data_IF_952790794871
#
_entry.id   IF_952790794871
#
_cell.length_a   1.000
_cell.length_b   1.000
_cell.length_c   1.000
_cell.angle_alpha   90.00
_cell.angle_beta   90.00
_cell.angle_gamma   90.00
#
_symmetry.space_group_name_H-M   'P 1'
#
loop_
_entity.id
_entity.type
_entity.pdbx_description
1 polymer ?
#
# COMPACT_ATOMS: atom_id res chain seq x y z
N UNK A 1 3.76 -23.09 29.03
CA UNK A 1 2.86 -22.68 27.86
C UNK A 1 3.61 -21.59 26.89
N UNK A 2 3.83 -21.68 25.93
CA UNK A 2 4.40 -20.86 24.98
C UNK A 2 3.29 -19.90 24.08
N UNK A 3 3.17 -18.89 24.38
CA UNK A 3 1.50 -18.00 23.81
C UNK A 3 2.23 -16.97 22.83
N UNK A 4 2.02 -17.19 21.63
CA UNK A 4 2.68 -16.62 20.10
C UNK A 4 1.75 -15.98 19.81
N UNK A 5 2.38 -14.92 19.46
CA UNK A 5 1.21 -13.83 18.08
C UNK A 5 1.71 -14.37 16.99
N UNK A 6 0.24 -14.72 16.49
CA UNK A 6 -0.38 -15.13 15.37
C UNK A 6 -1.11 -14.89 14.63
N UNK A 7 -1.06 -13.62 13.68
CA UNK A 7 -2.21 -12.84 13.18
C UNK A 7 -2.56 -13.92 11.74
N UNK A 8 -4.08 -14.45 11.87
CA UNK A 8 -4.26 -15.00 10.12
C UNK A 8 -4.96 -13.98 9.21
N UNK A 9 -4.81 -14.79 7.93
CA UNK A 9 -5.21 -13.86 6.90
C UNK A 9 -6.76 -14.19 6.94
N UNK A 10 -7.79 -13.84 6.37
CA UNK A 10 -9.05 -13.75 5.91
C UNK A 10 -8.95 -13.36 4.48
N UNK A 11 -8.19 -12.42 4.16
CA UNK A 11 -8.10 -11.91 2.68
C UNK A 11 -6.83 -12.29 2.35
N UNK A 12 -6.46 -11.70 0.68
CA UNK A 12 -5.14 -11.57 0.21
C UNK A 12 -3.89 -10.40 0.63
N UNK A 13 -4.37 -10.37 2.16
CA UNK A 13 -3.36 -9.65 2.86
C UNK A 13 -2.20 -9.85 3.15
N UNK A 14 -1.72 -11.18 2.99
CA UNK A 14 -0.53 -12.18 3.26
C UNK A 14 0.91 -11.32 3.64
N UNK A 15 1.07 -10.52 2.99
CA UNK A 15 2.48 -9.16 3.32
C UNK A 15 2.17 -8.75 4.94
N UNK A 16 0.96 -7.82 4.99
CA UNK A 16 0.87 -7.72 6.67
C UNK A 16 1.09 -8.20 7.49
N UNK A 17 0.13 -9.85 7.49
CA UNK A 17 0.42 -10.81 8.23
C UNK A 17 1.73 -11.62 8.69
N UNK A 18 2.23 -11.28 7.36
CA UNK A 18 3.84 -12.34 7.11
C UNK A 18 4.92 -11.15 8.24
N UNK A 19 4.65 -9.67 8.28
CA UNK A 19 5.40 -9.15 8.96
C UNK A 19 4.91 -8.97 10.17
N UNK A 20 3.41 -8.37 10.68
CA UNK A 20 3.49 -9.12 12.36
C UNK A 20 3.99 -10.00 12.79
N UNK A 21 3.19 -11.25 11.98
CA UNK A 21 3.97 -12.77 12.78
C UNK A 21 5.56 -12.32 12.75
N UNK A 22 6.51 -12.09 11.92
CA UNK A 22 7.68 -12.51 11.75
C UNK A 22 8.41 -11.19 13.14
N UNK A 23 7.41 -10.11 13.28
CA UNK A 23 7.82 -8.87 14.42
C UNK A 23 7.27 -9.86 15.83
N UNK A 24 6.10 -10.46 15.63
CA UNK A 24 5.57 -11.19 17.08
C UNK A 24 4.49 -9.94 17.55
N UNK A 25 3.93 -9.16 17.12
CA UNK A 25 2.95 -7.74 17.20
C UNK A 25 2.13 -7.23 16.07
N UNK A 26 1.04 -6.81 16.42
CA UNK A 26 0.07 -5.91 15.53
C UNK A 26 1.00 -4.27 14.78
N UNK A 27 2.24 -4.74 14.24
CA UNK A 27 2.69 -3.55 14.08
C UNK A 27 2.38 -2.68 12.62
N UNK A 28 2.23 -3.17 11.58
CA UNK A 28 1.90 -3.27 10.37
C UNK A 28 0.07 -3.23 10.18
N UNK A 29 -0.61 -2.66 9.26
CA UNK A 29 -1.98 -2.36 8.63
C UNK A 29 -1.45 -2.45 7.28
N UNK A 30 -2.92 -2.67 6.45
CA UNK A 30 -3.01 -2.73 5.48
C UNK A 30 -2.92 -1.20 4.75
N UNK A 31 -3.41 -0.23 5.36
CA UNK A 31 -3.16 1.41 5.38
C UNK A 31 -1.99 1.52 5.42
N UNK A 32 -1.07 1.33 6.02
CA UNK A 32 0.00 1.93 6.34
C UNK A 32 0.76 1.07 5.22
N UNK A 33 0.94 -0.28 4.81
CA UNK A 33 1.88 -0.99 3.87
C UNK A 33 1.41 -0.18 2.35
N UNK A 34 0.01 0.14 2.12
CA UNK A 34 -0.49 0.84 1.16
C UNK A 34 0.37 2.17 0.80
N UNK A 35 0.43 3.32 1.63
CA UNK A 35 1.07 4.27 1.50
C UNK A 35 2.33 4.34 1.70
N UNK A 36 3.38 3.24 1.97
CA UNK A 36 4.64 2.97 1.83
C UNK A 36 4.69 2.31 0.17
N UNK A 37 3.76 1.26 -0.52
CA UNK A 37 3.68 1.20 -1.77
C UNK A 37 3.49 2.52 -2.68
N UNK A 38 2.63 3.31 -2.50
CA UNK A 38 2.39 4.14 -3.23
C UNK A 38 3.76 5.38 -3.05
N UNK A 39 4.07 5.80 -1.66
CA UNK A 39 5.68 6.64 -1.53
C UNK A 39 6.82 5.71 -2.44
N UNK A 40 6.70 4.31 -2.93
CA UNK A 40 7.94 3.98 -3.80
C UNK A 40 6.88 4.05 -5.00
N UNK A 41 6.18 3.89 -5.29
CA UNK A 41 5.62 4.40 -6.77
C UNK A 41 5.56 5.44 -7.23
N UNK A 42 6.10 6.36 -6.44
CA UNK A 42 6.10 8.00 -6.69
C UNK A 42 7.74 8.45 -6.86
N UNK A 43 8.41 7.38 -5.99
CA UNK A 43 9.93 7.29 -6.35
C UNK A 43 10.55 7.11 -7.57
N UNK A 44 9.35 6.01 -7.79
CA UNK A 44 9.66 5.24 -8.92
C UNK A 44 9.63 5.75 -10.69
N UNK A 45 8.51 6.70 -9.95
CA UNK A 45 7.73 7.83 -11.18
C UNK A 45 8.54 8.80 -11.06
N UNK A 46 9.04 9.68 -10.37
CA UNK A 46 10.09 10.79 -10.13
C UNK A 46 11.10 9.99 -10.94
N UNK A 47 12.03 9.11 -10.69
CA UNK A 47 13.02 8.48 -11.29
C UNK A 47 13.42 8.27 -12.79
N UNK A 48 11.71 7.84 -13.18
CA UNK A 48 11.47 8.11 -14.62
C UNK A 48 11.23 8.91 -15.26
N UNK A 49 10.81 9.97 -14.45
CA UNK A 49 10.71 11.15 -14.96
C UNK A 49 11.95 11.95 -15.10
N UNK A 50 13.04 11.67 -14.35
CA UNK A 50 14.27 12.59 -14.50
C UNK A 50 15.01 11.89 -15.43
N UNK A 51 15.18 10.24 -15.56
CA UNK A 51 15.72 9.52 -17.16
C UNK A 51 15.11 10.41 -18.07
N UNK A 52 13.96 10.67 -18.15
CA UNK A 52 13.62 11.01 -19.69
C UNK A 52 12.53 10.46 -19.80
N UNK A 53 11.73 11.49 -20.59
CA UNK A 53 9.92 10.92 -21.06
C UNK A 53 10.31 10.15 -21.94
N UNK A 54 10.67 8.74 -22.01
CA UNK A 54 10.48 7.87 -23.11
C UNK A 54 9.07 7.21 -23.21
N UNK A 55 9.08 6.33 -24.26
CA UNK A 55 8.16 5.56 -24.29
C UNK A 55 7.63 4.70 -23.24
N UNK A 56 8.55 4.36 -22.37
CA UNK A 56 8.83 3.22 -21.60
C UNK A 56 8.30 3.85 -19.92
N UNK A 57 9.06 5.15 -19.69
CA UNK A 57 8.19 6.21 -18.61
C UNK A 57 6.97 6.37 -18.90
N UNK A 58 6.48 6.87 -20.21
CA UNK A 58 5.15 6.98 -20.17
C UNK A 58 4.14 5.87 -20.17
N UNK A 59 4.50 4.87 -20.74
CA UNK A 59 3.62 2.91 -20.20
C UNK A 59 4.12 3.09 -18.52
N UNK A 60 5.22 3.04 -17.91
CA UNK A 60 4.77 2.87 -16.88
C UNK A 60 3.94 3.42 -15.69
N UNK A 61 4.25 5.19 -15.94
CA UNK A 61 3.18 6.27 -15.74
C UNK A 61 1.57 6.00 -15.90
N UNK A 62 1.52 5.21 -17.53
CA UNK A 62 -0.20 4.95 -17.12
C UNK A 62 -0.56 3.24 -16.79
N UNK A 63 0.63 2.53 -16.07
CA UNK A 63 -0.06 1.42 -15.15
C UNK A 63 -1.10 0.98 -13.90
N UNK A 64 -1.36 0.57 -13.16
CA UNK A 64 -1.48 0.55 -11.76
C UNK A 64 -0.12 0.39 -11.27
N UNK A 65 -0.37 0.44 -9.75
CA UNK A 65 0.99 0.14 -8.58
C UNK A 65 1.67 -0.66 -9.17
N UNK A 66 2.69 -1.13 -9.60
CA UNK A 66 3.65 -1.83 -9.27
C UNK A 66 3.99 -2.67 -7.88
N UNK A 67 3.65 -1.83 -6.62
CA UNK A 67 3.75 -2.43 -5.80
C UNK A 67 2.53 -3.14 -4.73
N UNK A 68 1.32 -2.61 -5.08
CA UNK A 68 0.21 -3.29 -4.56
C UNK A 68 -1.05 -3.94 -5.72
N UNK A 69 -1.10 -5.42 -5.65
CA UNK A 69 -1.63 -5.85 -6.99
C UNK A 69 -3.18 -5.69 -6.23
N UNK A 70 -4.23 -5.64 -7.50
CA UNK A 70 -5.78 -5.28 -7.48
C UNK A 70 -5.92 -6.71 -6.22
N UNK A 71 -5.62 -7.82 -5.75
CA UNK A 71 -5.99 -8.73 -4.84
C UNK A 71 -5.19 -8.53 -3.83
N UNK A 72 -4.52 -7.25 -3.33
CA UNK A 72 -3.66 -6.45 -2.15
C UNK A 72 -2.69 -7.35 -1.64
N UNK A 73 -2.04 -8.02 -2.76
CA UNK A 73 -0.62 -8.25 -2.33
C UNK A 73 0.68 -7.31 -2.60
N UNK A 74 1.59 -7.41 -1.53
CA UNK A 74 2.12 -6.03 -1.82
C UNK A 74 3.51 -6.86 -1.82
N UNK A 75 4.41 -5.86 -3.07
CA UNK A 75 5.78 -6.33 -3.37
C UNK A 75 6.92 -6.49 -2.10
N UNK A 76 7.66 -7.20 -2.43
CA UNK A 76 8.77 -7.13 -1.52
C UNK A 76 9.29 -5.72 -0.94
N UNK A 77 9.95 -5.08 -1.87
CA UNK A 77 10.35 -3.59 -2.04
C UNK A 77 9.39 -2.81 -0.70
N UNK A 78 7.65 -3.20 -0.92
CA UNK A 78 7.01 -2.13 0.39
C UNK A 78 7.10 -3.07 1.50
N UNK A 79 7.40 -4.22 1.92
CA UNK A 79 7.57 -4.98 2.96
C UNK A 79 9.51 -5.23 3.38
N UNK A 80 10.56 -4.52 2.51
CA UNK A 80 11.57 -4.06 3.09
C UNK A 80 11.52 -3.20 3.47
N UNK A 81 11.09 -1.88 2.39
CA UNK A 81 11.02 -0.56 2.96
C UNK A 81 10.48 -0.30 4.80
N UNK A 82 9.16 -1.38 4.80
CA UNK A 82 8.23 -1.28 6.19
C UNK A 82 9.34 -1.53 7.11
N UNK A 83 9.84 -2.80 6.93
CA UNK A 83 11.01 -2.88 8.19
C UNK A 83 12.07 -2.45 8.29
N UNK A 84 12.59 -2.09 7.35
CA UNK A 84 13.81 -1.21 7.33
C UNK A 84 13.87 0.16 7.94
N UNK A 85 12.36 1.20 7.61
CA UNK A 85 12.42 2.38 8.02
C UNK A 85 11.64 2.25 9.57
N UNK A 86 11.20 1.33 10.27
CA UNK A 86 10.14 1.08 11.44
C UNK A 86 11.41 0.27 12.12
N UNK A 87 12.23 -0.67 11.75
CA UNK A 87 13.08 -1.14 13.13
C UNK A 87 14.70 -1.33 12.58
N UNK A 88 14.74 -0.69 11.24
CA UNK A 88 16.23 -0.80 10.30
C UNK A 88 16.36 -2.32 10.31
N UNK A 89 15.49 -3.32 9.85
CA UNK A 89 15.37 -5.02 9.52
C UNK A 89 15.52 -4.99 8.04
N UNK A 90 16.67 -5.52 7.86
CA UNK A 90 16.85 -6.01 5.95
C UNK A 90 15.62 -7.48 6.26
N UNK A 91 15.67 -7.32 4.19
CA UNK A 91 15.30 -8.71 4.00
C UNK A 91 16.10 -8.55 2.88
N UNK A 92 17.59 -9.61 2.70
CA UNK A 92 18.13 -9.93 1.97
C UNK A 92 17.73 -11.35 1.14
N UNK A 93 17.64 -11.63 -0.19
CA UNK A 93 17.51 -12.53 -1.04
C UNK A 93 18.62 -13.97 -0.64
N UNK A 94 18.56 -14.79 -0.37
CA UNK A 94 19.35 -15.77 -0.37
C UNK A 94 19.68 -16.61 -1.45
N UNK A 95 19.94 -16.20 -2.29
CA UNK A 95 20.84 -16.75 -3.62
C UNK A 95 21.49 -15.74 -3.72
N UNK A 96 21.93 -14.73 -3.56
CA UNK A 96 23.04 -14.06 -3.35
C UNK A 96 24.26 -14.63 -2.55
N UNK A 97 25.56 -14.92 -3.45
CA UNK A 97 26.72 -15.31 -2.85
C UNK A 97 27.13 -14.82 -1.03
N UNK A 98 26.63 -13.82 -0.74
CA UNK A 98 27.16 -13.57 0.56
C UNK A 98 26.42 -14.50 1.43
N UNK A 99 24.90 -14.95 1.17
CA UNK A 99 24.23 -15.42 1.99
C UNK A 99 24.11 -16.57 2.44
N UNK A 100 25.05 -17.58 0.96
CA UNK A 100 25.09 -18.89 1.34
C UNK A 100 25.31 -19.65 2.36
N UNK A 101 26.19 -18.85 3.45
CA UNK A 101 26.34 -19.20 4.77
C UNK A 101 25.41 -19.17 5.66
N UNK A 102 24.30 -18.33 5.65
CA UNK A 102 23.42 -18.21 6.68
C UNK A 102 22.54 -19.24 6.20
N UNK A 103 22.25 -19.43 5.10
CA UNK A 103 21.52 -20.69 4.90
C UNK A 103 21.60 -22.16 4.98
N UNK A 104 22.69 -22.43 5.43
CA UNK A 104 23.94 -23.75 5.80
C UNK A 104 23.72 -23.77 7.04
N UNK A 105 23.35 -22.30 7.72
CA UNK A 105 23.46 -22.12 9.04
C UNK A 105 22.27 -21.83 9.64
N UNK A 106 21.10 -21.99 9.29
CA UNK A 106 20.06 -21.13 10.04
C UNK A 106 19.68 -20.95 11.42
N UNK A 107 20.79 -21.60 12.18
CA UNK A 107 20.48 -21.52 13.62
C UNK A 107 21.01 -20.26 14.50
N UNK A 108 21.92 -19.54 13.18
CA UNK A 108 22.43 -18.52 13.74
C UNK A 108 21.36 -17.08 13.18
N UNK A 109 20.54 -17.17 12.45
CA UNK A 109 19.42 -16.26 12.19
C UNK A 109 18.29 -16.41 12.83
N UNK A 110 17.57 -15.83 12.94
CA UNK A 110 16.72 -15.26 14.04
C UNK A 110 15.54 -14.65 13.35
N UNK A 111 15.19 -15.28 11.50
CA UNK A 111 13.97 -15.25 10.67
C UNK A 111 14.19 -15.48 9.05
N UNK A 112 13.57 -15.67 8.69
CA UNK A 112 13.11 -15.74 7.10
C UNK A 112 11.52 -14.97 6.68
N UNK A 113 11.79 -14.63 5.44
CA UNK A 113 10.80 -14.26 4.42
C UNK A 113 10.43 -15.23 3.63
N UNK A 114 9.41 -15.68 3.40
CA UNK A 114 9.46 -16.95 2.38
C UNK A 114 8.52 -16.44 1.40
N UNK A 115 8.22 -16.43 -0.10
CA UNK A 115 7.50 -15.96 -1.09
C UNK A 115 7.10 -17.16 -2.02
N UNK A 116 6.27 -17.84 -2.01
CA UNK A 116 5.60 -18.76 -3.37
C UNK A 116 4.22 -18.10 -3.62
N UNK A 117 4.11 -18.51 -5.37
CA UNK A 117 3.18 -17.87 -6.15
C UNK A 117 2.42 -17.04 -5.27
N UNK A 118 3.05 -15.57 -5.22
CA UNK A 118 2.74 -14.40 -4.41
C UNK A 118 2.19 -14.36 -3.33
N UNK A 119 2.05 -15.70 -2.46
CA UNK A 119 2.06 -15.69 -0.82
C UNK A 119 2.80 -15.56 0.10
N UNK A 120 3.18 -14.38 1.02
CA UNK A 120 4.22 -14.22 2.18
C UNK A 120 3.69 -14.92 3.03
N UNK A 121 4.82 -15.84 3.90
CA UNK A 121 4.40 -15.95 5.15
C UNK A 121 6.63 -16.28 5.86
N UNK A 122 6.31 -16.30 6.70
CA UNK A 122 7.70 -16.03 7.98
C UNK A 122 8.22 -17.15 8.92
N UNK A 123 9.34 -17.31 8.29
CA UNK A 123 9.98 -18.70 9.42
C UNK A 123 10.78 -17.55 10.55
N UNK A 124 9.96 -18.14 11.90
CA UNK A 124 10.81 -17.15 12.98
C UNK A 124 11.44 -18.29 13.85
N UNK A 125 12.30 -17.73 14.29
CA UNK A 125 13.35 -18.30 15.67
C UNK A 125 12.42 -17.56 16.70
N UNK A 126 11.88 -18.28 17.99
CA UNK A 126 11.40 -17.74 19.49
C UNK A 126 11.83 -19.04 20.33
N UNK A 127 12.45 -18.53 21.46
CA UNK A 127 12.96 -19.67 22.32
C UNK A 127 13.56 -20.96 22.24
N UNK A 128 14.60 -20.49 21.08
CA UNK A 128 15.89 -21.34 20.42
C UNK A 128 14.60 -22.61 19.68
N UNK A 129 13.66 -22.30 19.46
CA UNK A 129 13.01 -23.13 18.73
C UNK A 129 12.24 -22.37 17.06
N UNK A 130 12.56 -23.25 16.27
CA UNK A 130 11.95 -22.81 14.96
C UNK A 130 10.85 -22.65 14.89
N UNK A 131 10.10 -21.99 13.83
CA UNK A 131 8.12 -22.25 14.42
C UNK A 131 8.01 -21.19 12.41
N UNK A 132 6.88 -22.64 11.71
CA UNK A 132 6.25 -21.99 10.39
C UNK A 132 5.10 -20.82 11.03
N UNK A 133 5.59 -19.75 10.68
CA UNK A 133 4.10 -18.74 10.62
C UNK A 133 3.19 -18.36 9.73
N UNK A 134 2.34 -19.24 9.15
CA UNK A 134 1.65 -19.26 7.84
C UNK A 134 0.30 -18.58 8.00
N UNK A 135 -0.13 -17.50 8.01
CA UNK A 135 -1.09 -16.80 8.11
C UNK A 135 -2.53 -17.68 7.66
N UNK A 136 -2.13 -18.24 7.06
CA UNK A 136 -3.63 -19.16 6.00
C UNK A 136 -3.57 -20.65 7.49
N UNK A 137 -3.16 -20.54 8.28
CA UNK A 137 -2.65 -22.03 9.55
C UNK A 137 -3.39 -21.38 10.71
N UNK A 138 -4.56 -22.30 11.46
CA UNK A 138 -4.72 -21.87 12.26
C UNK A 138 -4.04 -21.31 13.64
N UNK A 139 -2.77 -21.93 13.97
CA UNK A 139 -1.42 -21.54 14.28
C UNK A 139 0.08 -21.74 13.98
N UNK A 140 0.92 -21.62 14.13
CA UNK A 140 2.24 -21.45 14.06
C UNK A 140 2.80 -23.06 14.33
N UNK A 141 3.24 -23.93 13.06
CA UNK A 141 4.00 -24.88 13.07
C UNK A 141 5.06 -24.78 13.25
N UNK A 142 5.10 -25.74 14.38
CA UNK A 142 6.56 -26.03 15.24
C UNK A 142 7.66 -26.79 14.17
N UNK A 143 8.70 -26.11 13.82
CA UNK A 143 9.48 -27.36 12.91
C UNK A 143 10.69 -27.57 13.62
N UNK A 144 10.41 -29.43 13.87
CA UNK A 144 11.04 -29.90 15.02
C UNK A 144 12.08 -30.75 13.80
N UNK A 145 13.41 -30.48 14.90
CA UNK A 145 14.36 -31.16 13.98
C UNK A 145 14.19 -32.76 14.06
N UNK A 146 13.55 -33.64 14.38
CA UNK A 146 13.29 -34.58 14.72
C UNK A 146 12.08 -35.24 13.64
N UNK A 147 11.92 -35.53 13.20
CA UNK A 147 10.87 -36.26 12.25
C UNK A 147 10.88 -35.82 10.47
N UNK A 148 12.07 -36.44 9.70
CA UNK A 148 11.78 -36.69 8.15
C UNK A 148 12.63 -35.35 7.65
N UNK A 149 13.82 -35.59 7.84
CA UNK A 149 14.83 -34.33 7.03
C UNK A 149 15.50 -33.63 7.73
N UNK A 150 16.61 -33.69 7.80
CA UNK A 150 18.19 -33.14 8.78
C UNK A 150 17.81 -31.51 8.43
N UNK A 151 17.53 -31.20 9.67
CA UNK A 151 17.44 -29.63 9.89
C UNK A 151 16.11 -28.15 9.15
N UNK A 152 16.23 -27.60 9.45
CA UNK A 152 15.99 -26.25 8.60
C UNK A 152 16.36 -25.71 7.51
N UNK A 153 18.03 -25.95 7.27
CA UNK A 153 19.17 -25.92 6.26
C UNK A 153 18.33 -27.28 4.77
N UNK A 154 17.97 -28.50 5.45
CA UNK A 154 17.03 -28.91 4.34
C UNK A 154 16.08 -28.44 4.04
N UNK A 155 15.02 -28.03 4.65
CA UNK A 155 13.40 -27.46 3.99
C UNK A 155 14.03 -25.97 3.12
N UNK A 156 15.04 -25.20 3.56
CA UNK A 156 15.20 -24.19 3.11
C UNK A 156 15.96 -24.23 1.97
N UNK A 157 16.55 -25.76 1.73
CA UNK A 157 17.32 -25.94 0.16
C UNK A 157 16.28 -26.36 -0.38
N UNK A 158 14.99 -27.33 -0.13
CA UNK A 158 14.33 -27.50 -1.12
C UNK A 158 13.04 -26.38 -1.11
N UNK A 159 13.17 -25.76 -0.69
CA UNK A 159 12.03 -24.62 -1.05
C UNK A 159 12.89 -23.73 -1.91
N UNK A 160 13.96 -23.34 -2.39
CA UNK A 160 14.85 -22.64 -2.74
C UNK A 160 14.65 -23.89 -4.64
N UNK A 161 15.19 -25.00 -4.43
CA UNK A 161 14.62 -26.03 -5.34
C UNK A 161 13.14 -25.85 -6.11
N UNK A 162 12.64 -25.44 -5.05
CA UNK A 162 10.38 -25.63 -5.78
C UNK A 162 10.63 -24.79 -6.29
N UNK A 163 11.67 -23.39 -6.43
CA UNK A 163 11.47 -21.81 -7.56
C UNK A 163 10.78 -20.94 -5.78
N UNK A 164 10.91 -21.24 -4.48
CA UNK A 164 10.53 -20.42 -3.32
C UNK A 164 11.60 -19.15 -3.93
N UNK A 165 11.03 -18.20 -3.70
CA UNK A 165 12.10 -16.48 -2.90
C UNK A 165 12.02 -17.22 -1.57
N UNK A 166 13.57 -17.01 -0.98
CA UNK A 166 13.37 -16.92 0.35
C UNK A 166 14.54 -15.50 0.75
N UNK A 167 13.96 -14.98 1.73
CA UNK A 167 14.86 -13.84 2.52
C UNK A 167 15.46 -14.02 3.61
N UNK A 168 16.43 -13.53 3.86
CA UNK A 168 16.88 -13.95 5.10
C UNK A 168 16.93 -12.65 6.16
N UNK A 169 16.24 -12.48 7.26
CA UNK A 169 16.31 -11.56 7.53
C UNK A 169 17.43 -10.88 8.96
N UNK A 170 17.53 -9.71 8.59
CA UNK A 170 19.02 -9.30 9.16
C UNK A 170 18.81 -7.99 9.98
N UNK A 171 19.13 -7.87 11.28
CA UNK A 171 18.88 -6.62 11.93
C UNK A 171 18.80 -7.15 13.53
N UNK A 172 19.77 -6.12 14.31
CA UNK A 172 19.46 -5.95 15.49
C UNK A 172 18.15 -5.44 16.58
N UNK A 173 17.54 -4.47 15.87
CA UNK A 173 16.35 -4.08 16.59
C UNK A 173 14.90 -4.72 16.56
N UNK A 174 14.87 -5.84 17.36
CA UNK A 174 14.02 -6.67 17.07
C UNK A 174 12.91 -6.08 18.45
N UNK A 175 11.74 -5.92 18.29
CA UNK A 175 10.42 -5.53 19.31
C UNK A 175 10.40 -6.71 19.78
N UNK A 176 10.18 -6.50 21.51
CA UNK A 176 9.84 -7.47 22.00
C UNK A 176 8.42 -7.81 21.74
N UNK A 177 8.11 -9.39 22.18
CA UNK A 177 6.95 -10.06 21.64
C UNK A 177 5.81 -9.09 22.25
N UNK A 178 4.72 -8.61 21.60
CA UNK A 178 3.61 -8.00 21.68
C UNK A 178 2.63 -8.37 23.18
N UNK A 179 2.64 -7.76 24.18
CA UNK A 179 1.79 -8.20 25.08
C UNK A 179 0.44 -8.91 24.81
N UNK A 180 -0.02 -9.61 25.28
CA UNK A 180 -1.60 -9.91 25.30
C UNK A 180 -2.83 -8.83 25.47
N UNK A 181 -3.72 -8.57 24.40
CA UNK A 181 -4.58 -7.55 24.36
C UNK A 181 -4.26 -6.31 24.26
N UNK A 182 -2.91 -6.15 23.46
CA UNK A 182 -2.46 -4.76 22.85
C UNK A 182 -2.41 -4.38 21.43
N UNK A 183 -3.67 -3.34 21.50
CA UNK A 183 -3.55 -3.22 19.72
C UNK A 183 -3.90 -4.33 18.48
N UNK A 184 -4.36 -5.49 19.32
CA UNK A 184 -4.98 -6.35 18.08
C UNK A 184 -5.94 -7.43 19.02
N UNK A 185 -6.83 -7.57 18.05
CA UNK A 185 -7.93 -9.06 19.05
C UNK A 185 -7.13 -10.21 19.56
N UNK A 186 -7.40 -10.63 21.08
CA UNK A 186 -6.65 -11.77 21.86
C UNK A 186 -6.83 -12.46 20.90
N UNK A 187 -7.57 -13.27 19.86
CA UNK A 187 -7.17 -14.43 19.57
C UNK A 187 -5.95 -14.75 18.43
N UNK A 188 -5.77 -13.42 18.45
CA UNK A 188 -4.12 -13.43 17.46
C UNK A 188 -2.98 -13.95 18.52
N UNK A 189 -3.42 -14.04 19.72
CA UNK A 189 -2.27 -14.82 20.63
C UNK A 189 -2.78 -16.47 20.96
N UNK A 190 -2.21 -17.03 20.21
CA UNK A 190 -2.36 -18.33 19.81
C UNK A 190 -1.19 -19.44 20.78
N UNK A 191 -2.26 -20.56 21.50
CA UNK A 191 -1.04 -21.66 22.04
C UNK A 191 -0.78 -22.60 21.28
N UNK A 192 0.53 -22.74 20.58
CA UNK A 192 0.64 -24.15 19.44
C UNK A 192 0.79 -25.13 19.70
N UNK A 193 0.33 -25.63 21.11
CA UNK A 193 -0.18 -26.60 21.70
C UNK A 193 -1.47 -27.10 21.59
N UNK A 194 -2.17 -25.76 21.67
CA UNK A 194 -3.90 -26.00 21.89
C UNK A 194 -4.41 -25.30 20.42
N UNK A 195 -4.30 -25.27 19.22
CA UNK A 195 -4.40 -24.61 18.28
C UNK A 195 -6.09 -24.10 18.22
N UNK A 196 -6.46 -22.85 17.58
CA UNK A 196 -8.09 -22.82 17.55
C UNK A 196 -8.50 -23.72 16.47
N UNK A 197 -9.84 -23.91 16.70
CA UNK A 197 -10.45 -24.64 15.58
C UNK A 197 -10.54 -23.86 14.19
N UNK A 198 -9.98 -24.10 13.41
CA UNK A 198 -10.32 -23.72 12.01
C UNK A 198 -11.86 -22.98 11.62
N UNK A 199 -11.97 -22.24 11.97
CA UNK A 199 -13.50 -21.70 10.96
C UNK A 199 -13.49 -21.91 9.49
N UNK A 200 -12.80 -22.76 8.93
CA UNK A 200 -13.27 -23.28 7.12
C UNK A 200 -12.99 -24.60 7.53
N UNK A 201 -12.97 -25.52 8.24
CA UNK A 201 -13.06 -26.91 8.69
C UNK A 201 -14.71 -27.18 8.57
N UNK A 202 -15.41 -27.53 7.61
CA UNK A 202 -16.54 -28.20 7.84
C UNK A 202 -16.47 -29.45 8.74
N UNK A 203 -15.86 -30.10 9.77
CA UNK A 203 -16.36 -30.99 10.72
C UNK A 203 -15.68 -30.64 11.80
N UNK A 204 -14.97 -29.04 11.96
CA UNK A 204 -14.67 -28.65 13.47
C UNK A 204 -16.15 -28.55 14.50
N UNK A 205 -16.15 -29.62 15.25
CA UNK A 205 -16.66 -29.53 16.20
C UNK A 205 -16.67 -28.23 17.05
N UNK A 206 -17.61 -27.52 17.07
CA UNK A 206 -17.81 -26.17 17.82
C UNK A 206 -17.98 -26.80 19.15
N UNK A 207 -16.53 -26.74 19.84
CA UNK A 207 -16.16 -27.18 21.15
C UNK A 207 -16.95 -25.49 21.86
N UNK A 208 -17.35 -25.34 21.99
CA UNK A 208 -18.05 -23.92 22.99
C UNK A 208 -18.80 -25.01 24.64
N UNK A 209 -17.54 -25.68 24.68
CA UNK A 209 -18.46 -26.15 26.29
C UNK A 209 -18.00 -24.51 26.95
N UNK A 210 -18.90 -24.25 27.51
CA UNK A 210 -19.33 -22.61 28.63
C UNK A 210 -20.39 -23.14 29.19
N UNK A 211 -20.18 -24.09 30.39
CA UNK A 211 -20.96 -23.84 31.67
C UNK A 211 -21.30 -22.21 31.94
N UNK A 212 -22.20 -21.62 31.34
CA UNK A 212 -22.58 -20.69 31.59
C UNK A 212 -24.02 -20.63 31.67
N UNK A 213 -24.84 -20.43 33.02
CA UNK A 213 -26.11 -20.75 33.13
C UNK A 213 -27.05 -20.06 32.14
N UNK A 214 -27.64 -20.91 31.64
CA UNK A 214 -29.00 -20.80 30.52
C UNK A 214 -29.66 -19.24 30.83
N UNK A 215 -29.33 -18.15 30.65
CA UNK A 215 -30.26 -16.80 30.41
C UNK A 215 -31.14 -17.00 29.96
N UNK A 216 -32.56 -17.19 29.91
CA UNK A 216 -33.63 -16.93 28.93
C UNK A 216 -33.80 -15.90 28.27
N UNK A 217 -34.21 -16.28 26.96
CA UNK A 217 -34.42 -15.35 26.00
C UNK A 217 -35.54 -14.63 26.34
N UNK A 218 -35.42 -12.92 26.24
CA UNK A 218 -36.02 -12.29 26.37
C UNK A 218 -37.45 -12.25 25.29
N UNK A 219 -38.63 -12.34 26.13
CA UNK A 219 -39.76 -12.33 24.81
C UNK A 219 -40.03 -10.98 23.99
N UNK A 220 -39.95 -11.02 22.79
CA UNK A 220 -40.14 -9.85 21.98
C UNK A 220 -41.20 -9.43 21.73
N UNK A 221 -41.34 -8.07 22.09
CA UNK A 221 -42.44 -7.00 21.83
C UNK A 221 -42.32 -6.78 20.51
N UNK A 222 -43.44 -6.24 19.93
CA UNK A 222 -43.51 -6.29 18.18
C UNK A 222 -42.91 -4.62 18.60
N UNK A 223 -42.16 -4.36 16.76
CA UNK A 223 -41.81 -2.79 16.79
C UNK A 223 -43.04 -1.95 16.48
N UNK A 224 -43.29 -0.95 17.71
CA UNK A 224 -44.37 0.14 16.98
C UNK A 224 -43.18 1.39 17.22
N UNK A 225 -42.73 1.96 15.65
CA UNK A 225 -41.63 3.26 15.79
C UNK A 225 -42.36 3.81 14.11
N UNK A 226 -42.58 4.54 13.98
CA UNK A 226 -42.68 5.48 12.70
C UNK A 226 -41.74 5.65 11.98
N UNK A 227 -41.66 4.90 10.70
CA UNK A 227 -40.60 4.57 9.69
C UNK A 227 -40.49 5.88 9.25
N UNK A 228 -38.94 6.25 9.48
CA UNK A 228 -38.40 6.90 8.17
C UNK A 228 -37.71 6.51 7.37
N UNK A 229 -38.06 7.04 6.20
CA UNK A 229 -37.83 6.64 4.39
C UNK A 229 -36.09 6.42 4.28
N UNK A 230 -35.66 5.78 3.61
CA UNK A 230 -34.52 6.27 2.72
C UNK A 230 -34.33 6.64 1.67
N UNK A 231 -34.22 8.09 1.65
CA UNK A 231 -33.57 9.19 0.52
C UNK A 231 -32.50 9.41 0.73
N UNK A 232 -31.13 9.50 -0.27
CA UNK A 232 -29.93 9.93 -0.18
C UNK A 232 -29.81 11.12 -0.40
N UNK A 233 -27.94 11.00 -0.81
CA UNK A 233 -27.83 12.55 -0.96
C UNK A 233 -26.99 13.32 0.09
N UNK A 234 -25.75 13.53 0.79
CA UNK A 234 -25.41 14.07 0.70
C UNK A 234 -24.04 14.27 1.43
N UNK A 235 -23.20 14.75 0.64
CA UNK A 235 -21.82 14.47 1.19
C UNK A 235 -21.25 15.13 2.48
N UNK A 236 -20.08 14.76 3.24
CA UNK A 236 -19.90 15.32 4.34
C UNK A 236 -18.38 14.77 4.65
N UNK A 237 -17.40 15.69 4.10
CA UNK A 237 -16.40 15.87 4.79
C UNK A 237 -15.74 16.06 6.14
N UNK A 238 -15.21 15.08 6.57
CA UNK A 238 -15.19 14.76 7.81
C UNK A 238 -14.17 13.29 8.16
N UNK A 239 -12.59 14.13 8.61
CA UNK A 239 -11.58 13.43 8.95
C UNK A 239 -11.94 13.08 10.26
N UNK A 240 -12.67 11.76 10.76
CA UNK A 240 -12.82 10.88 11.83
C UNK A 240 -11.72 9.66 11.53
N UNK A 241 -10.51 9.68 12.93
CA UNK A 241 -9.79 8.73 12.73
C UNK A 241 -11.23 7.11 12.85
N UNK A 242 -11.14 6.88 11.55
CA UNK A 242 -11.67 5.34 11.58
C UNK A 242 -10.91 4.32 12.70
N UNK A 243 -11.44 3.94 13.65
CA UNK A 243 -11.38 2.76 14.14
C UNK A 243 -10.74 1.77 13.43
N UNK A 244 -9.74 1.43 13.13
CA UNK A 244 -9.16 0.16 12.35
C UNK A 244 -8.95 -1.11 12.42
N UNK A 245 -9.46 -1.25 13.95
CA UNK A 245 -9.49 -2.42 15.00
C UNK A 245 -11.10 -3.16 14.47
N UNK A 246 -12.06 -2.43 13.61
CA UNK A 246 -13.01 -2.34 14.34
C UNK A 246 -13.77 -2.65 12.70
N UNK A 247 -12.80 -3.18 11.79
CA UNK A 247 -12.50 -2.58 9.91
C UNK A 247 -12.73 -4.60 9.66
N UNK A 248 -13.91 -5.31 9.22
CA UNK A 248 -13.28 -6.38 8.68
C UNK A 248 -12.59 -6.19 7.54
N UNK A 249 -11.88 -7.57 6.92
CA UNK A 249 -10.80 -7.76 6.15
C UNK A 249 -10.84 -6.94 5.04
N UNK A 250 -12.29 -7.20 4.51
CA UNK A 250 -12.75 -6.55 3.16
C UNK A 250 -12.78 -5.05 3.23
N UNK A 251 -13.34 -4.96 3.78
CA UNK A 251 -13.14 -3.21 3.93
C UNK A 251 -11.82 -2.47 4.28
N UNK A 252 -10.86 -3.47 5.34
CA UNK A 252 -9.49 -2.96 4.91
C UNK A 252 -9.14 -2.96 3.81
N UNK A 253 -9.12 -3.93 2.91
CA UNK A 253 -8.49 -4.30 1.65
C UNK A 253 -9.25 -3.10 0.91
N UNK A 254 -10.25 -2.83 0.88
CA UNK A 254 -11.14 -2.07 0.14
C UNK A 254 -10.56 -0.58 0.01
N UNK A 255 -10.32 -0.29 1.60
CA UNK A 255 -10.11 0.48 2.35
C UNK A 255 -8.81 1.24 1.44
N UNK A 256 -7.45 0.18 1.38
CA UNK A 256 -6.00 -0.12 0.60
C UNK A 256 -5.92 0.43 -0.41
N UNK A 257 -6.93 -0.77 -1.21
CA UNK A 257 -7.07 -0.37 -1.99
C UNK A 257 -7.71 1.31 -2.79
N UNK A 258 -8.69 2.06 -2.23
CA UNK A 258 -8.87 2.93 -2.52
C UNK A 258 -8.31 4.39 -2.20
N UNK A 259 -7.55 3.75 -0.76
CA UNK A 259 -6.37 5.04 -0.69
C UNK A 259 -5.31 4.85 -1.88
N UNK A 260 -4.87 3.51 -2.12
CA UNK A 260 -3.79 3.67 -2.93
C UNK A 260 -4.05 4.26 -4.77
N UNK A 261 -5.46 3.79 -5.05
CA UNK A 261 -5.75 4.48 -6.00
C UNK A 261 -6.08 6.48 -5.95
N UNK A 262 -6.57 6.43 -5.00
CA UNK A 262 -7.34 7.93 -4.77
C UNK A 262 -5.88 8.78 -4.68
N UNK A 263 -4.51 8.35 -3.95
CA UNK A 263 -3.03 9.15 -3.71
C UNK A 263 -2.60 8.82 -5.06
N UNK A 264 -2.53 7.77 -5.27
CA UNK A 264 -2.13 7.72 -6.87
C UNK A 264 -2.77 8.79 -7.81
N UNK A 265 -4.18 8.93 -7.83
CA UNK A 265 -4.85 10.00 -8.48
C UNK A 265 -4.47 11.57 -8.40
N UNK A 266 -3.72 11.67 -7.27
CA UNK A 266 -3.42 12.91 -6.54
C UNK A 266 -1.53 13.20 -7.17
N UNK A 267 -1.10 12.19 -7.44
CA UNK A 267 0.59 12.21 -7.85
C UNK A 267 0.42 12.06 -9.32
N UNK A 268 -0.27 11.93 -10.18
CA UNK A 268 -0.81 11.70 -11.39
C UNK A 268 -1.30 13.58 -11.67
N UNK A 269 -0.68 14.15 -12.19
CA UNK A 269 -0.85 15.13 -12.42
C UNK A 269 -1.79 14.89 -13.49
N UNK A 270 -3.23 14.86 -13.12
CA UNK A 270 -3.90 15.34 -14.41
C UNK A 270 -3.51 16.25 -15.88
N UNK A 271 -3.80 16.01 -16.50
CA UNK A 271 -3.58 16.95 -17.62
C UNK A 271 -4.63 17.43 -17.88
N UNK A 272 -5.73 18.03 -17.06
CA UNK A 272 -6.89 18.20 -17.89
C UNK A 272 -6.84 19.47 -18.44
N UNK A 273 -8.17 19.50 -19.10
CA UNK A 273 -8.48 20.70 -19.86
C UNK A 273 -9.14 21.94 -19.04
N UNK A 274 -8.76 23.36 -19.46
CA UNK A 274 -9.57 23.71 -18.64
C UNK A 274 -10.67 23.56 -18.69
N UNK A 275 -11.44 23.71 -17.43
CA UNK A 275 -13.01 23.96 -17.06
C UNK A 275 -13.66 25.08 -17.12
N UNK A 276 -14.04 25.59 -17.85
CA UNK A 276 -14.48 26.52 -18.42
C UNK A 276 -16.20 26.96 -17.61
N UNK A 277 -15.97 28.56 -16.56
CA UNK A 277 -17.28 29.12 -16.46
C UNK A 277 -17.97 29.57 -17.26
N UNK A 278 -19.24 29.58 -17.58
CA UNK A 278 -19.68 30.93 -18.45
C UNK A 278 -20.24 31.94 -17.62
N UNK A 279 -20.14 31.79 -16.58
CA UNK A 279 -20.55 32.79 -15.66
C UNK A 279 -19.67 34.07 -14.95
N UNK A 280 -18.22 33.28 -15.47
CA UNK A 280 -17.41 34.29 -15.19
C UNK A 280 -16.67 34.85 -16.33
N UNK A 281 -15.67 36.52 -15.75
CA UNK A 281 -14.80 36.86 -17.10
C UNK A 281 -13.98 35.52 -18.29
N UNK A 282 -14.57 35.73 -19.00
CA UNK A 282 -13.16 34.66 -19.98
C UNK A 282 -12.24 35.69 -20.87
N UNK A 283 -11.09 34.80 -21.14
CA UNK A 283 -10.16 35.42 -21.72
C UNK A 283 -9.53 34.36 -22.82
N UNK A 284 -8.89 34.93 -24.14
CA UNK A 284 -8.35 34.25 -25.03
C UNK A 284 -7.03 34.29 -25.03
N UNK A 285 -6.16 33.35 -24.86
CA UNK A 285 -4.86 33.54 -24.67
C UNK A 285 -4.33 32.90 -26.42
N UNK A 286 -3.49 33.18 -27.37
CA UNK A 286 -2.45 32.59 -27.97
C UNK A 286 -1.02 32.32 -27.64
N UNK A 287 -1.60 31.13 -27.72
CA UNK A 287 0.16 29.91 -27.62
C UNK A 287 0.74 30.01 -28.44
N UNK A 288 1.62 30.16 -28.85
CA UNK A 288 2.69 29.82 -30.33
C UNK A 288 3.40 29.33 -29.66
N UNK A 289 3.36 27.78 -30.20
CA UNK A 289 4.44 26.25 -29.74
C UNK A 289 5.84 26.50 -30.51
N UNK A 290 6.41 25.49 -30.45
CA UNK A 290 8.00 25.31 -30.94
C UNK A 290 7.76 25.10 -32.48
N UNK A 291 6.40 24.41 -32.89
CA UNK A 291 6.90 24.22 -34.25
C UNK A 291 5.98 25.42 -35.34
N UNK A 292 5.92 26.59 -35.09
CA UNK A 292 5.21 27.85 -35.21
C UNK A 292 4.09 27.82 -35.20
N UNK A 293 3.69 27.07 -35.15
CA UNK A 293 1.69 27.23 -35.29
C UNK A 293 1.53 27.51 -33.87
N UNK A 294 0.11 28.15 -34.27
CA UNK A 294 -0.14 29.23 -33.20
C UNK A 294 -1.91 28.53 -32.35
N UNK A 295 -1.86 28.38 -31.34
CA UNK A 295 -2.98 27.70 -30.75
C UNK A 295 -4.13 28.36 -30.11
N UNK A 296 -5.13 28.62 -29.81
CA UNK A 296 -6.12 29.46 -29.02
C UNK A 296 -6.51 28.78 -27.81
N UNK A 297 -6.14 29.53 -26.49
CA UNK A 297 -6.68 28.84 -25.20
C UNK A 297 -7.49 29.45 -25.11
N UNK A 298 -9.00 29.43 -24.49
CA UNK A 298 -10.08 30.09 -23.81
C UNK A 298 -9.92 29.38 -22.37
N UNK A 299 -9.77 30.46 -21.55
CA UNK A 299 -9.54 30.38 -20.01
C UNK A 299 -10.31 31.43 -19.17
N UNK A 300 -11.18 30.77 -18.06
CA UNK A 300 -11.94 32.30 -17.45
C UNK A 300 -10.44 33.01 -16.46
N UNK A 301 -10.78 34.01 -15.94
CA UNK A 301 -9.32 35.41 -15.57
C UNK A 301 -9.32 34.40 -14.25
N UNK A 302 -9.78 33.64 -13.27
CA UNK A 302 -9.77 33.32 -12.06
C UNK A 302 -8.52 31.60 -12.29
N UNK A 303 -8.25 31.29 -13.46
CA UNK A 303 -7.43 30.27 -13.81
C UNK A 303 -6.20 30.57 -13.39
N UNK A 304 -4.98 30.12 -12.53
CA UNK A 304 -3.55 29.88 -12.40
C UNK A 304 -2.64 29.66 -13.79
N UNK A 305 -1.31 30.18 -13.95
CA UNK A 305 -0.42 29.90 -14.48
C UNK A 305 0.08 28.32 -14.48
N UNK A 306 -0.44 28.10 -13.39
CA UNK A 306 0.15 26.28 -12.96
C UNK A 306 -1.21 25.78 -14.15
N UNK A 307 -2.47 26.33 -14.06
CA UNK A 307 -3.58 25.18 -14.92
C UNK A 307 -3.08 25.66 -16.13
N UNK A 308 -2.96 27.10 -16.42
CA UNK A 308 -2.42 27.31 -18.11
C UNK A 308 -1.08 26.31 -18.90
N UNK A 309 -0.10 26.03 -18.11
CA UNK A 309 0.55 25.06 -18.40
C UNK A 309 0.54 23.82 -18.14
N UNK A 310 -0.49 23.06 -17.36
CA UNK A 310 -1.13 21.81 -17.73
C UNK A 310 -2.06 22.03 -18.64
N UNK A 311 -2.28 22.81 -18.85
CA UNK A 311 -3.33 22.63 -20.38
C UNK A 311 -2.76 22.88 -22.01
N UNK A 312 -1.48 23.67 -21.24
CA UNK A 312 -0.19 23.45 -22.70
C UNK A 312 0.35 22.46 -22.93
N UNK A 313 0.62 21.68 -21.73
CA UNK A 313 1.52 20.66 -22.11
C UNK A 313 0.30 19.39 -22.42
N UNK A 314 -0.70 19.18 -22.60
CA UNK A 314 -1.91 18.31 -23.80
C UNK A 314 -1.08 18.92 -25.33
N UNK A 315 -1.31 19.90 -25.60
CA UNK A 315 -0.96 20.19 -27.11
C UNK A 315 0.70 19.94 -27.60
N UNK A 316 1.73 19.78 -26.11
CA UNK A 316 2.97 19.02 -26.84
C UNK A 316 3.54 17.60 -25.98
N UNK A 317 2.94 16.68 -25.85
CA UNK A 317 3.11 15.67 -25.04
C UNK A 317 4.23 15.31 -24.32
N UNK A 318 4.90 15.52 -23.72
CA UNK A 318 6.20 14.46 -23.31
C UNK A 318 7.28 16.00 -24.02
N UNK A 319 7.18 17.34 -24.01
CA UNK A 319 8.29 17.80 -24.39
C UNK A 319 8.40 18.85 -23.56
N UNK A 320 10.04 19.17 -22.67
CA UNK A 320 9.97 20.21 -21.20
C UNK A 320 9.96 21.35 -22.40
N UNK A 321 8.97 21.90 -21.30
CA UNK A 321 8.76 23.71 -21.66
C UNK A 321 8.92 24.42 -20.75
N UNK A 322 9.26 26.19 -21.40
CA UNK A 322 9.15 27.31 -20.71
C UNK A 322 7.97 28.30 -21.62
N UNK A 323 6.90 28.56 -20.64
CA UNK A 323 6.16 29.71 -20.89
C UNK A 323 6.51 31.22 -20.79
N UNK A 324 6.72 31.76 -22.32
CA UNK A 324 7.30 33.17 -22.00
C UNK A 324 5.63 33.78 -22.13
N UNK A 325 5.15 35.02 -21.46
CA UNK A 325 4.30 36.37 -21.40
C UNK A 325 5.00 37.77 -21.72
N UNK A 326 4.46 38.36 -21.79
CA UNK A 326 4.59 39.72 -21.52
C UNK A 326 5.38 40.47 -22.77
N UNK A 327 5.75 42.15 -23.49
CA UNK A 327 6.48 42.54 -23.93
C UNK A 327 7.16 43.58 -23.10
N UNK A 328 8.64 42.92 -22.78
CA UNK A 328 9.90 42.16 -23.51
C UNK A 328 9.09 40.49 -22.97
N UNK A 329 9.28 39.64 -23.34
CA UNK A 329 9.02 38.24 -23.47
C UNK A 329 9.87 37.65 -22.09
N UNK A 330 8.53 37.37 -20.97
CA UNK A 330 9.44 37.28 -19.80
C UNK A 330 8.95 36.11 -19.39
N UNK A 331 10.32 34.98 -18.59
CA UNK A 331 9.47 33.71 -18.02
C UNK A 331 8.17 33.41 -17.19
N UNK A 332 7.46 33.20 -17.21
CA UNK A 332 6.27 32.52 -16.47
C UNK A 332 6.91 31.28 -15.16
N UNK A 333 7.67 32.41 -14.12
CA UNK A 333 8.24 32.10 -12.71
C UNK A 333 6.75 31.48 -11.93
N UNK A 334 5.86 32.46 -11.58
CA UNK A 334 4.94 32.57 -10.56
C UNK A 334 3.77 31.80 -10.50
N UNK A 335 3.65 30.39 -10.32
CA UNK A 335 2.74 29.08 -10.91
C UNK A 335 1.54 29.47 -10.25
N UNK A 336 1.64 30.15 -8.98
CA UNK A 336 0.06 30.63 -8.13
C UNK A 336 -0.41 31.94 -8.20
N UNK A 337 0.21 32.68 -9.32
CA UNK A 337 -0.77 33.55 -9.87
C UNK A 337 -2.03 33.51 -10.73
N UNK A 338 -2.81 34.23 -10.99
CA UNK A 338 -4.04 34.09 -11.31
C UNK A 338 -3.77 34.35 -12.75
N UNK A 339 -4.71 34.71 -14.21
CA UNK A 339 -3.97 35.03 -15.10
C UNK A 339 -4.08 36.07 -15.28
N UNK A 340 -5.25 36.88 -14.87
CA UNK A 340 -5.43 38.30 -13.96
C UNK A 340 -4.08 39.03 -13.71
N UNK A 341 -3.51 38.37 -12.56
CA UNK A 341 -2.66 39.30 -11.49
C UNK A 341 -1.29 38.89 -12.50
N UNK A 342 -1.29 38.01 -13.25
CA UNK A 342 0.06 37.60 -13.97
C UNK A 342 -0.01 38.41 -15.67
N UNK A 343 -1.01 39.60 -15.87
CA UNK A 343 -1.32 39.91 -16.96
C UNK A 343 -1.38 39.16 -18.16
N UNK A 344 -1.75 38.25 -18.01
CA UNK A 344 -1.69 37.66 -19.27
C UNK A 344 -3.28 38.00 -20.11
N UNK A 345 -4.20 38.60 -19.53
CA UNK A 345 -5.74 38.66 -20.50
C UNK A 345 -5.15 38.72 -22.17
N UNK A 346 -5.79 38.05 -22.39
CA UNK A 346 -5.55 38.18 -24.07
C UNK A 346 -3.84 38.54 -24.39
N UNK A 347 -3.60 37.80 -24.12
CA UNK A 347 -1.57 38.01 -24.40
C UNK A 347 -1.48 37.13 -25.18
N UNK A 348 -0.72 37.15 -26.24
CA UNK A 348 0.56 35.84 -27.05
C UNK A 348 1.46 35.36 -26.12
N UNK A 349 1.44 34.31 -25.72
CA UNK A 349 2.43 33.58 -25.28
C UNK A 349 3.55 32.56 -26.12
N UNK A 350 4.57 32.18 -25.64
CA UNK A 350 5.70 31.69 -26.32
C UNK A 350 6.23 30.38 -25.94
N UNK A 351 5.55 29.47 -26.46
CA UNK A 351 6.32 28.24 -26.22
C UNK A 351 7.55 27.86 -26.36
N UNK A 352 8.55 28.16 -25.26
CA UNK A 352 10.33 27.28 -25.21
C UNK A 352 10.31 26.41 -25.04
N UNK A 353 10.47 25.22 -26.04
CA UNK A 353 10.91 24.53 -25.65
C UNK A 353 12.49 24.58 -24.66
N UNK A 354 12.25 23.82 -24.10
CA UNK A 354 13.41 23.59 -22.18
C UNK A 354 14.98 22.94 -23.11
#
# INVERSE_FOLDING_TARGET
MVIMYHERQEAALCGQHCLNNLLQGPYFSASSLAQIAQALDEQEAKLMLEAGMTSEARAFLSQESANVDPSGNFSIQVLSTALQNMFGIQLEDSRRPENKNAMQRPDSQTGFVLNRHSHWYCLRKLDNQWWSCNSTQSAPEKITSSGNFSGLASTLRELVSDNWTVFIVKGDKWPPPAPRNQGAPPSNWVDPAHPPPDPHDPHAEVAFSNKAARREDPKFTAFAGEGRTLGGGGGGSGGGAVDMSKLSEEEQLAMALSLSQNLAQQARVPSEALVLDEGAPTTTLQVRMGDGSRKIVKANHTHTVAQLKAHVATFAPGVSFSLKGGFPPKPLEDDSLSLADAKLLNESIVFSPA
#
